data_IF_103703533248
#
_entry.id   IF_103703533248
#
_cell.length_a   1.000
_cell.length_b   1.000
_cell.length_c   1.000
_cell.angle_alpha   90.00
_cell.angle_beta   90.00
_cell.angle_gamma   90.00
#
_symmetry.space_group_name_H-M   'P 1'
#
loop_
_entity.id
_entity.type
_entity.pdbx_description
1 polymer ?
#
# COMPACT_ATOMS: atom_id res chain seq x y z
N UNK A 1 8.18 14.57 -19.40
CA UNK A 1 7.45 14.32 -19.59
C UNK A 1 6.33 14.19 -20.94
N UNK A 2 6.51 13.21 -21.72
CA UNK A 2 5.64 13.08 -23.19
C UNK A 2 4.08 13.05 -22.72
N UNK A 3 3.78 14.93 -23.27
CA UNK A 3 2.43 14.59 -23.53
C UNK A 3 2.24 14.04 -24.73
N UNK A 4 1.45 13.31 -24.73
CA UNK A 4 0.93 12.33 -26.17
C UNK A 4 0.67 13.31 -27.23
N UNK A 5 1.40 13.30 -28.43
CA UNK A 5 0.42 14.24 -29.60
C UNK A 5 -0.96 14.46 -29.52
N UNK A 6 -1.76 13.13 -29.44
CA UNK A 6 -3.06 12.93 -29.34
C UNK A 6 -3.69 13.04 -28.58
N UNK A 7 -3.79 13.90 -27.23
CA UNK A 7 -3.92 14.39 -26.60
C UNK A 7 -3.85 15.95 -26.78
N UNK A 8 -3.21 16.54 -27.49
CA UNK A 8 -3.09 17.78 -27.95
C UNK A 8 -3.88 18.11 -28.86
N UNK A 9 -4.37 16.97 -29.43
CA UNK A 9 -5.66 17.27 -30.69
C UNK A 9 -7.15 17.28 -30.28
N UNK A 10 -7.55 16.48 -29.08
CA UNK A 10 -8.50 16.23 -27.96
C UNK A 10 -8.85 18.06 -27.13
N UNK A 11 -7.74 18.17 -26.64
CA UNK A 11 -7.36 19.16 -26.00
C UNK A 11 -8.00 20.72 -26.82
N UNK A 12 -7.61 20.17 -28.04
CA UNK A 12 -7.67 21.51 -28.84
C UNK A 12 -8.90 21.38 -29.75
N UNK A 13 -9.91 20.35 -29.54
CA UNK A 13 -10.89 20.16 -30.32
C UNK A 13 -12.17 20.79 -28.88
N UNK A 14 -11.75 20.45 -27.34
CA UNK A 14 -12.77 20.83 -26.42
C UNK A 14 -14.15 19.62 -26.50
N UNK A 15 -14.95 19.90 -26.43
CA UNK A 15 -16.31 18.95 -26.98
C UNK A 15 -16.26 17.64 -27.09
N UNK A 16 -15.92 18.08 -28.58
CA UNK A 16 -15.45 17.09 -29.74
C UNK A 16 -14.56 15.74 -28.97
N UNK A 17 -13.53 16.43 -27.97
CA UNK A 17 -12.56 15.15 -27.61
C UNK A 17 -13.07 14.23 -26.65
N UNK A 18 -14.43 14.77 -26.15
CA UNK A 18 -14.79 13.96 -25.26
C UNK A 18 -15.56 12.58 -26.01
N UNK A 19 -15.81 12.41 -27.14
CA UNK A 19 -16.35 10.88 -27.81
C UNK A 19 -15.51 10.57 -28.85
N UNK A 20 -14.20 11.70 -29.52
CA UNK A 20 -13.99 11.61 -30.62
C UNK A 20 -12.49 11.38 -30.40
N UNK A 21 -11.21 10.30 -31.52
CA UNK A 21 -10.10 10.33 -30.99
C UNK A 21 -10.05 8.89 -30.72
N UNK A 22 -8.77 8.66 -30.92
CA UNK A 22 -8.41 7.61 -30.70
C UNK A 22 -8.22 6.88 -28.70
N UNK A 23 -8.18 8.00 -28.27
CA UNK A 23 -8.63 7.92 -26.56
C UNK A 23 -9.55 8.75 -26.16
N UNK A 24 -10.99 8.61 -26.51
CA UNK A 24 -12.10 9.67 -26.26
C UNK A 24 -11.64 10.14 -24.11
N UNK A 25 -12.43 10.91 -23.65
CA UNK A 25 -11.98 11.46 -22.77
C UNK A 25 -12.81 10.64 -21.61
N UNK A 26 -13.98 10.39 -22.21
CA UNK A 26 -14.95 9.61 -22.11
C UNK A 26 -14.80 8.26 -21.42
N UNK A 27 -13.96 7.32 -22.03
CA UNK A 27 -13.13 6.23 -21.91
C UNK A 27 -11.75 6.59 -21.67
N UNK A 28 -10.91 7.62 -21.33
CA UNK A 28 -9.51 7.35 -20.98
C UNK A 28 -8.72 6.41 -19.95
N UNK A 29 -9.93 6.09 -19.46
CA UNK A 29 -8.90 5.40 -17.93
C UNK A 29 -9.42 4.10 -18.66
N UNK A 30 -9.88 3.60 -19.57
CA UNK A 30 -10.29 2.23 -19.86
C UNK A 30 -9.15 1.37 -20.37
N UNK A 31 -8.04 2.09 -20.90
CA UNK A 31 -6.45 1.28 -21.21
C UNK A 31 -5.69 0.98 -20.61
N UNK A 32 -6.15 1.45 -19.19
CA UNK A 32 -5.64 0.89 -18.10
C UNK A 32 -5.59 -0.23 -16.99
N UNK A 33 -6.65 -0.25 -17.35
CA UNK A 33 -8.00 -1.46 -16.25
C UNK A 33 -7.32 -2.92 -16.94
N UNK A 34 -6.99 -3.23 -18.12
CA UNK A 34 -6.73 -4.59 -17.91
C UNK A 34 -5.21 -4.62 -17.15
N UNK A 35 -4.25 -3.94 -17.46
CA UNK A 35 -3.17 -4.42 -17.17
C UNK A 35 -3.00 -4.42 -15.62
N UNK A 36 -3.89 -3.17 -14.97
CA UNK A 36 -3.54 -3.37 -13.35
C UNK A 36 -4.42 -4.48 -12.74
N UNK A 37 -5.81 -4.55 -13.53
CA UNK A 37 -6.66 -5.88 -13.24
C UNK A 37 -5.52 -7.50 -13.48
N UNK A 38 -4.61 -7.56 -13.87
CA UNK A 38 -3.73 -8.54 -14.11
C UNK A 38 -3.18 -8.37 -12.84
N UNK A 39 -2.46 -6.81 -12.93
CA UNK A 39 -1.18 -7.16 -11.75
C UNK A 39 -1.57 -6.94 -10.19
N UNK A 40 -3.22 -7.27 -10.12
CA UNK A 40 -3.41 -7.05 -8.40
C UNK A 40 -4.37 -8.62 -8.38
N UNK A 41 -4.34 -9.60 -9.45
CA UNK A 41 -4.91 -11.08 -9.55
C UNK A 41 -6.60 -10.78 -9.79
N UNK A 42 -7.38 -9.83 -10.30
CA UNK A 42 -8.50 -8.89 -10.21
C UNK A 42 -9.15 -9.30 -11.79
N UNK A 43 -10.49 -9.31 -11.70
CA UNK A 43 -11.02 -9.37 -13.17
C UNK A 43 -11.92 -7.83 -13.45
N UNK A 44 -11.46 -7.34 -14.78
CA UNK A 44 -11.85 -6.11 -15.13
C UNK A 44 -12.69 -5.29 -14.21
N UNK A 45 -13.60 -6.28 -14.43
CA UNK A 45 -15.19 -5.21 -13.47
C UNK A 45 -14.98 -5.47 -12.21
N UNK A 46 -14.17 -5.90 -11.92
CA UNK A 46 -13.59 -5.28 -10.07
C UNK A 46 -12.92 -4.46 -9.42
N UNK A 47 -12.34 -3.50 -10.81
CA UNK A 47 -11.42 -2.65 -10.03
C UNK A 47 -11.68 -1.54 -10.66
N UNK A 48 -11.66 -0.24 -10.25
CA UNK A 48 -11.47 1.39 -10.71
C UNK A 48 -10.47 1.88 -10.03
N UNK A 49 -10.25 2.61 -11.24
CA UNK A 49 -9.04 3.71 -10.91
C UNK A 49 -9.45 5.15 -10.65
N UNK A 50 -9.34 5.65 -9.68
CA UNK A 50 -10.31 6.76 -9.30
C UNK A 50 -9.22 7.45 -7.81
N UNK A 51 -9.88 8.65 -7.87
CA UNK A 51 -9.20 9.80 -6.53
C UNK A 51 -8.05 9.38 -6.01
N UNK A 52 -7.57 9.81 -4.68
CA UNK A 52 -6.68 9.14 -3.82
C UNK A 52 -7.10 7.90 -2.96
N UNK A 53 -6.27 7.18 -2.48
CA UNK A 53 -5.91 5.99 -1.42
C UNK A 53 -7.56 6.23 -0.40
N UNK A 54 -7.25 7.32 0.35
CA UNK A 54 -8.01 7.57 1.51
C UNK A 54 -9.44 7.86 1.03
N UNK A 55 -9.79 8.78 0.35
CA UNK A 55 -11.31 8.36 -0.47
C UNK A 55 -11.65 7.65 -1.16
N UNK A 56 -10.44 6.09 -1.43
CA UNK A 56 -11.51 4.89 -1.59
C UNK A 56 -11.59 4.29 -0.54
N UNK A 57 -10.99 4.67 -0.04
CA UNK A 57 -11.00 3.70 1.61
C UNK A 57 -12.44 4.17 2.56
N UNK A 58 -12.47 5.73 2.24
CA UNK A 58 -13.58 5.87 3.28
C UNK A 58 -14.69 5.82 2.08
N UNK A 59 -14.93 5.95 0.77
CA UNK A 59 -15.90 5.30 0.00
C UNK A 59 -16.57 3.78 0.12
N UNK A 60 -15.30 3.31 0.08
CA UNK A 60 -15.48 1.48 0.92
C UNK A 60 -16.21 1.36 1.96
N UNK A 61 -15.23 1.83 2.68
CA UNK A 61 -15.87 1.75 4.25
C UNK A 61 -17.70 2.41 4.59
N UNK A 62 -17.79 3.62 3.91
CA UNK A 62 -19.18 3.84 4.02
C UNK A 62 -20.55 2.91 3.16
N UNK A 63 -19.83 2.08 2.49
CA UNK A 63 -20.72 1.20 1.96
C UNK A 63 -20.86 -0.44 2.42
N UNK A 64 -19.03 -0.95 3.52
CA UNK A 64 -19.37 -2.50 3.80
C UNK A 64 -19.33 -2.79 5.26
N UNK A 65 -18.86 -0.96 6.00
CA UNK A 65 -19.43 -1.08 7.40
C UNK A 65 -20.57 -0.79 7.70
N UNK A 66 -20.92 -1.69 7.59
CA UNK A 66 -22.35 -1.27 8.23
C UNK A 66 -23.05 -2.27 9.71
N UNK A 67 -22.22 -1.25 10.89
CA UNK A 67 -22.67 -2.01 12.29
C UNK A 67 -23.68 -2.25 12.56
N UNK A 68 -24.28 -3.18 13.28
CA UNK A 68 -25.47 -3.76 14.15
C UNK A 68 -25.28 -4.05 15.50
N UNK A 69 -26.05 -4.40 16.60
CA UNK A 69 -26.31 -4.35 17.85
C UNK A 69 -25.12 -5.59 17.72
N UNK A 70 -25.01 -6.47 16.85
CA UNK A 70 -24.15 -7.37 17.48
C UNK A 70 -22.50 -7.66 16.42
N UNK A 71 -22.88 -7.05 15.39
CA UNK A 71 -21.34 -6.86 14.71
C UNK A 71 -20.82 -5.22 14.61
N UNK A 72 -19.70 -4.60 15.30
CA UNK A 72 -19.89 -3.14 15.33
C UNK A 72 -18.78 -2.60 15.18
N UNK A 73 -17.69 -3.85 15.64
CA UNK A 73 -16.22 -3.78 15.71
C UNK A 73 -15.38 -3.73 14.38
N UNK A 74 -14.71 -2.99 14.17
CA UNK A 74 -13.55 -3.07 13.10
C UNK A 74 -12.20 -3.81 13.46
N UNK A 75 -11.80 -4.51 13.14
CA UNK A 75 -10.92 -5.12 13.67
C UNK A 75 -9.19 -4.35 12.71
N UNK A 76 -8.13 -3.98 13.44
CA UNK A 76 -6.70 -3.60 12.48
C UNK A 76 -5.69 -3.62 13.22
N UNK A 77 -4.50 -3.73 12.85
CA UNK A 77 -3.32 -3.81 13.58
C UNK A 77 -3.23 -2.34 14.34
N UNK A 78 -2.20 -2.65 15.33
CA UNK A 78 -2.40 -1.38 16.05
C UNK A 78 -1.58 -0.22 15.76
N UNK A 79 -0.62 -0.72 14.93
CA UNK A 79 0.15 0.50 13.92
C UNK A 79 0.02 0.30 12.95
N UNK A 80 -1.25 0.96 12.23
CA UNK A 80 -1.64 0.96 10.87
C UNK A 80 -1.16 2.21 10.40
N UNK A 81 -1.48 2.36 9.43
CA UNK A 81 -0.70 4.08 8.97
C UNK A 81 -1.80 5.30 9.28
N UNK A 82 -1.32 6.30 9.84
CA UNK A 82 -1.80 6.87 9.82
C UNK A 82 -2.92 6.99 9.83
N UNK A 83 -3.68 7.53 8.33
CA UNK A 83 -4.66 7.51 7.63
C UNK A 83 -5.58 6.55 7.49
N UNK A 84 -5.14 4.76 7.91
CA UNK A 84 -6.04 4.36 7.75
C UNK A 84 -6.88 4.25 9.14
N UNK A 85 -6.04 4.27 10.50
CA UNK A 85 -6.40 4.35 11.89
C UNK A 85 -7.05 5.73 11.78
N UNK A 86 -7.42 7.10 10.86
CA UNK A 86 -8.15 7.82 11.05
C UNK A 86 -8.86 7.69 10.30
N UNK A 87 -9.30 6.71 9.34
CA UNK A 87 -10.42 6.50 8.48
C UNK A 87 -11.36 5.77 9.32
N UNK A 88 -10.83 4.51 10.09
CA UNK A 88 -11.84 3.93 11.02
C UNK A 88 -12.18 4.47 11.60
N UNK A 89 -11.42 5.95 12.26
CA UNK A 89 -12.04 6.45 13.88
C UNK A 89 -12.97 7.17 13.45
N UNK A 90 -12.60 7.95 12.15
CA UNK A 90 -14.44 8.46 11.52
C UNK A 90 -15.15 7.59 11.22
N UNK A 91 -15.16 6.51 10.66
CA UNK A 91 -16.43 5.87 10.35
C UNK A 91 -17.29 5.47 11.52
N UNK A 92 -16.37 5.01 12.43
CA UNK A 92 -17.16 4.31 13.67
C UNK A 92 -17.83 5.79 14.44
N UNK A 93 -16.87 7.07 14.28
CA UNK A 93 -17.88 8.18 15.05
C UNK A 93 -19.05 8.37 14.05
N UNK A 94 -18.69 8.55 12.75
CA UNK A 94 -19.98 8.88 11.94
C UNK A 94 -20.97 7.71 12.20
N UNK A 95 -21.26 6.88 12.88
CA UNK A 95 -21.96 5.74 13.48
C UNK A 95 -22.38 5.96 15.01
N UNK A 96 -22.03 6.83 15.33
CA UNK A 96 -22.22 7.39 16.82
C UNK A 96 -21.61 6.17 17.74
N UNK A 97 -21.19 5.47 17.53
CA UNK A 97 -20.08 4.20 18.42
C UNK A 97 -18.92 4.48 18.79
N UNK A 98 -18.63 4.42 20.01
CA UNK A 98 -17.50 4.43 20.82
C UNK A 98 -16.46 3.73 19.88
N UNK A 99 -15.51 4.28 19.58
CA UNK A 99 -14.23 4.16 19.20
C UNK A 99 -13.33 2.94 20.11
N UNK A 100 -13.07 3.22 21.62
CA UNK A 100 -12.50 2.57 22.20
C UNK A 100 -12.92 0.52 22.20
N UNK A 101 -14.39 1.16 21.89
CA UNK A 101 -14.95 0.31 22.39
C UNK A 101 -15.11 -0.59 20.89
N UNK A 102 -15.06 -0.14 20.15
CA UNK A 102 -15.20 -0.86 18.51
C UNK A 102 -13.85 -0.87 17.75
N UNK A 103 -12.90 -0.02 17.50
CA UNK A 103 -11.55 0.10 17.00
C UNK A 103 -10.71 -1.40 17.56
N UNK A 104 -10.87 -2.57 17.54
CA UNK A 104 -10.32 -3.30 17.70
C UNK A 104 -8.45 -3.81 16.92
N UNK A 105 -7.67 -3.16 17.94
CA UNK A 105 -6.21 -2.86 18.05
C UNK A 105 -5.58 -4.34 18.14
N UNK A 106 -5.02 -4.93 17.34
CA UNK A 106 -4.28 -5.68 17.54
C UNK A 106 -2.84 -5.39 17.34
N UNK A 107 -1.99 -6.02 18.66
CA UNK A 107 -0.85 -5.77 18.72
C UNK A 107 0.41 -6.45 18.86
N UNK A 108 1.43 -6.34 18.32
CA UNK A 108 2.24 -7.52 18.64
C UNK A 108 2.78 -7.73 19.98
N UNK A 109 3.41 -9.15 20.14
CA UNK A 109 3.18 -9.83 21.49
C UNK A 109 4.43 -8.91 21.96
N UNK A 110 4.77 -8.71 23.43
CA UNK A 110 5.93 -7.96 24.24
C UNK A 110 7.38 -8.90 23.61
N UNK A 111 7.75 -7.55 23.43
CA UNK A 111 9.26 -7.86 22.65
C UNK A 111 9.17 -7.76 21.19
N UNK A 112 7.86 -8.20 20.78
CA UNK A 112 7.91 -8.44 18.99
C UNK A 112 7.62 -7.51 18.43
N UNK A 113 8.37 -6.58 17.02
CA UNK A 113 7.76 -5.69 16.63
C UNK A 113 6.56 -5.87 15.34
N UNK A 114 6.36 -7.45 14.72
CA UNK A 114 5.69 -8.00 13.82
C UNK A 114 4.36 -8.70 14.78
N UNK A 115 3.53 -8.62 13.76
CA UNK A 115 2.41 -9.23 14.21
C UNK A 115 2.45 -11.02 13.54
N UNK A 116 2.18 -11.73 14.58
CA UNK A 116 2.01 -13.18 13.91
C UNK A 116 1.02 -13.77 13.41
N UNK A 117 1.05 -14.63 11.68
CA UNK A 117 -0.21 -14.97 11.38
C UNK A 117 -1.40 -15.71 12.74
N UNK A 118 -0.71 -16.60 13.32
CA UNK A 118 -1.73 -17.16 14.56
C UNK A 118 -2.42 -16.25 15.22
N UNK A 119 -1.56 -15.18 16.36
CA UNK A 119 -2.20 -14.27 16.65
C UNK A 119 -3.53 -13.41 15.77
N UNK A 120 -3.13 -13.22 14.62
CA UNK A 120 -4.21 -12.65 13.79
C UNK A 120 -5.58 -13.40 13.72
N UNK A 121 -5.45 -14.75 13.57
CA UNK A 121 -6.56 -15.86 13.29
C UNK A 121 -6.93 -16.35 14.18
N UNK A 122 -6.16 -16.57 15.53
CA UNK A 122 -7.00 -16.29 16.75
C UNK A 122 -7.91 -15.05 17.22
N UNK A 123 -7.48 -13.39 17.21
CA UNK A 123 -8.28 -13.06 17.73
C UNK A 123 -9.61 -12.95 16.44
N UNK A 124 -9.31 -13.08 14.85
CA UNK A 124 -10.75 -13.34 14.28
C UNK A 124 -11.79 -14.68 14.64
N UNK A 125 -10.88 -15.70 15.11
CA UNK A 125 -12.15 -16.77 15.72
C UNK A 125 -12.38 -16.48 17.05
N UNK A 126 -11.85 -15.71 17.96
CA UNK A 126 -12.34 -15.49 19.34
C UNK A 126 -13.50 -14.18 18.98
N UNK A 127 -13.58 -13.03 18.62
CA UNK A 127 -14.12 -11.80 18.39
C UNK A 127 -15.15 -11.76 17.54
N UNK A 128 -14.80 -12.50 15.81
CA UNK A 128 -15.27 -12.37 14.42
C UNK A 128 -16.62 -12.61 15.04
N UNK A 129 -17.90 -12.35 15.55
CA UNK A 129 -19.14 -12.76 15.88
C UNK A 129 -19.42 -10.88 16.08
N UNK A 130 -18.54 -10.35 16.72
CA UNK A 130 -18.44 -8.92 17.06
C UNK A 130 -17.88 -8.24 15.93
N UNK A 131 -17.20 -8.18 15.20
CA UNK A 131 -16.36 -7.74 14.21
C UNK A 131 -17.07 -7.72 12.66
N UNK A 132 -17.35 -6.46 12.19
CA UNK A 132 -18.17 -6.23 10.91
C UNK A 132 -17.51 -6.26 9.87
N UNK A 133 -16.42 -5.81 10.30
CA UNK A 133 -15.40 -5.09 9.11
C UNK A 133 -13.61 -5.80 9.62
N UNK A 134 -12.71 -6.43 8.64
CA UNK A 134 -11.51 -6.64 9.18
C UNK A 134 -10.65 -6.03 8.10
N UNK A 135 -9.81 -5.02 8.33
CA UNK A 135 -8.93 -4.08 7.54
C UNK A 135 -7.59 -4.20 8.07
N UNK A 136 -6.74 -4.36 7.33
CA UNK A 136 -5.46 -4.83 7.23
C UNK A 136 -4.47 -4.23 6.42
N UNK A 137 -3.51 -4.16 6.36
CA UNK A 137 -2.48 -3.59 4.97
C UNK A 137 -2.25 -5.11 4.57
N UNK A 138 -1.67 -4.57 2.86
CA UNK A 138 -0.70 -5.89 2.56
C UNK A 138 0.35 -6.21 3.00
N UNK A 139 1.05 -4.83 2.57
CA UNK A 139 2.45 -5.11 3.40
C UNK A 139 2.47 -3.84 4.47
N UNK A 140 2.81 -4.24 5.54
CA UNK A 140 2.87 -2.87 6.38
C UNK A 140 4.13 -2.14 5.99
N UNK A 141 3.63 -0.74 6.62
CA UNK A 141 4.20 0.40 5.84
C UNK A 141 5.70 0.82 6.74
N UNK A 142 5.75 -0.12 7.78
CA UNK A 142 6.84 0.49 9.04
C UNK A 142 7.92 -0.82 8.89
N UNK A 143 7.07 -2.16 9.45
CA UNK A 143 7.91 -3.32 9.58
C UNK A 143 9.09 -3.66 8.13
N UNK A 144 7.54 -4.00 6.96
CA UNK A 144 8.26 -3.70 5.89
C UNK A 144 6.92 -5.66 5.68
N UNK A 145 6.68 -6.29 6.67
CA UNK A 145 6.06 -7.29 6.99
C UNK A 145 4.73 -7.71 5.56
N UNK A 146 4.79 -8.35 5.33
CA UNK A 146 3.31 -9.37 4.54
C UNK A 146 2.82 -9.94 5.10
N UNK A 147 1.62 -9.51 5.04
CA UNK A 147 0.26 -10.16 5.63
C UNK A 147 -0.45 -11.69 5.37
N UNK A 148 -0.54 -12.26 5.78
CA UNK A 148 -1.03 -13.71 4.99
C UNK A 148 -2.70 -13.53 4.78
N UNK A 149 -3.21 -12.45 3.33
CA UNK A 149 -3.95 -11.87 2.92
C UNK A 149 -5.00 -13.13 2.67
N UNK A 150 -5.07 -14.41 2.16
CA UNK A 150 -5.77 -15.38 2.01
C UNK A 150 -6.04 -16.28 3.21
N UNK A 151 -5.32 -16.31 4.23
CA UNK A 151 -5.45 -16.83 5.54
C UNK A 151 -6.72 -16.16 6.27
N UNK A 152 -6.31 -14.72 6.69
CA UNK A 152 -6.93 -13.72 6.90
C UNK A 152 -8.60 -13.48 6.18
N UNK A 153 -8.08 -13.52 4.95
CA UNK A 153 -10.03 -13.51 4.32
C UNK A 153 -10.54 -14.73 4.39
N UNK A 154 -10.15 -15.74 4.53
CA UNK A 154 -10.97 -17.63 4.92
C UNK A 154 -11.62 -17.11 5.87
N UNK A 155 -10.56 -16.50 6.87
CA UNK A 155 -10.96 -17.03 8.50
C UNK A 155 -12.15 -16.13 9.03
N UNK A 156 -11.39 -14.87 8.60
CA UNK A 156 -12.95 -13.48 8.44
C UNK A 156 -14.01 -13.85 7.98
N UNK A 157 -14.03 -14.40 6.88
CA UNK A 157 -15.46 -14.48 5.85
C UNK A 157 -15.98 -15.34 6.62
N UNK A 158 -15.46 -16.90 7.04
CA UNK A 158 -16.09 -17.98 7.87
C UNK A 158 -16.59 -17.42 8.93
N UNK A 159 -16.38 -16.61 9.67
CA UNK A 159 -16.85 -15.62 10.97
C UNK A 159 -17.62 -14.95 10.66
N UNK A 160 -17.74 -14.78 9.15
CA UNK A 160 -19.06 -13.61 8.71
C UNK A 160 -18.64 -12.14 8.85
N UNK A 161 -17.59 -11.60 8.69
CA UNK A 161 -16.78 -10.57 8.59
C UNK A 161 -16.44 -10.13 7.25
N UNK A 162 -17.09 -9.42 6.86
CA UNK A 162 -16.45 -8.55 5.79
C UNK A 162 -14.99 -8.03 5.80
N UNK A 163 -14.00 -8.22 4.57
CA UNK A 163 -12.34 -8.52 4.72
C UNK A 163 -12.07 -7.55 3.55
N UNK A 164 -11.21 -6.49 3.75
CA UNK A 164 -10.37 -5.11 3.00
C UNK A 164 -9.15 -5.14 3.61
N UNK A 165 -8.46 -4.75 2.45
CA UNK A 165 -7.23 -4.14 2.37
C UNK A 165 -6.63 -3.23 2.06
N UNK A 166 -5.90 -2.74 2.81
CA UNK A 166 -4.34 -1.33 2.70
C UNK A 166 -3.74 -2.22 1.69
N UNK A 167 -3.30 -1.58 0.15
CA UNK A 167 -2.38 -2.49 -0.51
C UNK A 167 -1.19 -1.09 -1.14
N UNK A 168 -1.16 -0.46 -0.57
CA UNK A 168 -0.30 0.89 -0.71
C UNK A 168 1.11 0.24 -0.81
N UNK A 169 1.56 -0.74 -0.27
CA UNK A 169 2.72 -0.58 -0.09
C UNK A 169 2.92 -2.71 -0.67
N UNK A 170 1.84 -2.91 -0.80
CA UNK A 170 1.72 -4.37 -2.21
C UNK A 170 1.44 -4.50 -3.61
N UNK A 171 0.93 -3.36 -4.09
CA UNK A 171 1.25 -3.35 -5.68
C UNK A 171 1.54 -2.83 -6.30
N UNK A 172 2.07 -3.88 -7.17
CA UNK A 172 3.62 -3.55 -7.65
C UNK A 172 4.94 -3.85 -6.62
N UNK A 173 4.81 -4.82 -5.63
CA UNK A 173 5.80 -5.39 -4.66
C UNK A 173 6.16 -6.81 -4.69
N UNK A 174 4.73 -7.14 -4.61
CA UNK A 174 4.35 -8.84 -4.39
C UNK A 174 3.33 -9.39 -5.19
N UNK A 175 3.03 -10.23 -5.41
CA UNK A 175 2.46 -10.95 -5.95
C UNK A 175 1.15 -10.98 -5.28
N UNK A 176 -0.42 -10.60 -5.74
CA UNK A 176 -1.62 -10.26 -5.87
C UNK A 176 -2.51 -11.22 -6.59
N UNK A 177 -3.80 -11.73 -6.06
CA UNK A 177 -4.45 -12.72 -6.69
C UNK A 177 -6.07 -12.25 -5.91
N UNK A 178 -6.36 -10.97 -5.85
CA UNK A 178 -7.84 -10.33 -5.13
C UNK A 178 -8.70 -11.36 -5.02
N UNK A 179 -9.13 -11.69 -6.91
CA UNK A 179 -10.02 -12.47 -6.99
C UNK A 179 -10.19 -13.97 -6.40
N UNK A 180 -9.02 -14.59 -6.69
CA UNK A 180 -8.94 -16.07 -6.16
C UNK A 180 -9.31 -16.15 -4.61
N UNK A 181 -8.06 -15.17 -4.05
CA UNK A 181 -8.39 -15.48 -2.75
C UNK A 181 -9.87 -14.75 -2.15
N UNK A 182 -10.97 -13.87 -2.55
CA UNK A 182 -12.10 -13.76 -2.25
C UNK A 182 -11.82 -12.19 -1.75
N UNK A 183 -11.16 -11.66 -1.60
CA UNK A 183 -11.33 -10.58 -0.97
C UNK A 183 -12.13 -9.82 -1.39
N UNK A 184 -12.99 -9.18 0.09
CA UNK A 184 -14.26 -8.35 -0.62
C UNK A 184 -13.87 -6.68 -0.90
N UNK A 185 -13.06 -6.30 -0.48
CA UNK A 185 -12.52 -4.95 -0.87
C UNK A 185 -11.06 -4.73 -0.55
N UNK A 186 -10.75 -3.74 -1.28
CA UNK A 186 -9.75 -3.60 -1.73
C UNK A 186 -9.24 -1.96 -1.94
N UNK A 187 -7.96 -1.29 -1.26
CA UNK A 187 -7.37 -0.05 -2.16
C UNK A 187 -6.11 0.67 -1.77
N UNK A 188 -5.64 1.23 -3.18
CA UNK A 188 -3.96 1.47 -3.04
C UNK A 188 -3.85 2.39 -3.55
N UNK A 189 -2.36 2.87 -3.58
CA UNK A 189 -2.62 4.04 -4.11
C UNK A 189 -0.79 3.73 -5.13
N UNK A 190 -0.92 4.67 -6.27
CA UNK A 190 -0.13 4.20 -7.65
C UNK A 190 1.13 4.95 -7.67
N UNK A 191 1.86 5.88 -6.79
CA UNK A 191 3.08 6.50 -6.72
C UNK A 191 4.02 6.18 -5.85
N UNK A 192 3.74 4.60 -5.23
CA UNK A 192 4.79 3.92 -4.53
C UNK A 192 5.43 2.80 -5.67
N UNK A 193 5.19 1.50 -5.42
CA UNK A 193 5.91 0.64 -6.36
C UNK A 193 5.54 0.81 -7.62
N UNK A 194 4.24 1.38 -8.02
CA UNK A 194 4.19 1.45 -9.32
C UNK A 194 4.97 2.41 -9.96
N UNK A 195 5.52 3.75 -9.45
CA UNK A 195 5.59 4.69 -9.78
C UNK A 195 4.77 6.28 -10.71
N UNK A 196 3.74 5.56 -10.55
CA UNK A 196 3.10 6.56 -11.25
C UNK A 196 3.22 8.16 -11.29
N UNK A 197 4.38 8.91 -10.28
CA UNK A 197 4.48 10.01 -9.93
C UNK A 197 3.93 10.45 -8.57
N UNK A 198 4.52 11.90 -7.60
CA UNK A 198 3.57 11.99 -6.61
C UNK A 198 2.34 12.72 -7.39
N UNK A 199 0.81 11.73 -5.66
CA UNK A 199 -0.25 11.97 -6.48
C UNK A 199 -0.85 11.93 -7.37
N UNK A 200 -0.19 10.15 -7.71
CA UNK A 200 -0.85 9.08 -8.57
C UNK A 200 -2.24 8.89 -8.17
N UNK A 201 -2.95 8.54 -9.63
CA UNK A 201 -4.41 7.83 -9.38
C UNK A 201 -4.44 6.58 -8.66
N UNK A 202 -5.31 6.74 -7.65
CA UNK A 202 -5.63 5.06 -6.94
C UNK A 202 -6.50 4.16 -7.69
N UNK A 203 -6.02 3.60 -6.94
CA UNK A 203 -7.41 2.21 -7.37
C UNK A 203 -8.05 2.00 -6.01
N UNK A 204 -9.29 1.12 -6.35
CA UNK A 204 -9.79 0.39 -5.81
C UNK A 204 -10.66 -0.49 -6.56
N UNK A 205 -10.93 -2.18 -5.46
CA UNK A 205 -11.27 -3.27 -5.33
C UNK A 205 -12.49 -3.51 -4.91
N UNK A 206 -13.53 -4.25 -5.78
CA UNK A 206 -14.55 -4.70 -5.05
C UNK A 206 -15.19 -5.92 -5.80
N UNK A 207 -14.13 -7.26 -4.81
CA UNK A 207 -15.25 -8.51 -5.23
C UNK A 207 -16.12 -8.71 -6.36
N UNK A 208 -16.64 -9.23 -6.96
CA UNK A 208 -17.43 -9.43 -8.08
C UNK A 208 -18.89 -10.02 -6.98
N UNK A 209 -19.04 -10.70 -6.20
CA UNK A 209 -19.74 -11.59 -5.37
C UNK A 209 -20.41 -10.39 -4.60
N UNK A 210 -20.06 -9.27 -4.53
CA UNK A 210 -20.46 -8.04 -4.39
C UNK A 210 -21.36 -7.00 -5.22
N UNK A 211 -21.39 -7.33 -6.52
CA UNK A 211 -21.73 -6.13 -7.06
C UNK A 211 -23.32 -6.14 -7.32
N UNK A 212 -24.01 -6.55 -7.03
CA UNK A 212 -25.45 -6.34 -6.69
C UNK A 212 -26.05 -6.54 -5.33
N UNK A 213 -24.78 -6.79 -4.34
CA UNK A 213 -25.49 -6.47 -3.12
C UNK A 213 -25.02 -5.07 -2.32
N UNK A 214 -23.73 -4.62 -2.47
CA UNK A 214 -22.77 -3.46 -2.42
C UNK A 214 -23.58 -2.34 -2.77
N UNK A 215 -24.18 -1.52 -2.38
CA UNK A 215 -24.37 -0.33 -3.13
C UNK A 215 -23.44 0.78 -2.51
N UNK A 216 -22.51 2.09 -3.70
CA UNK A 216 -22.46 2.97 -2.82
C UNK A 216 -22.87 3.90 -1.94
N UNK A 217 -22.42 4.32 -0.91
CA UNK A 217 -23.31 5.22 -0.48
C UNK A 217 -22.91 6.31 -0.49
N UNK A 218 -22.04 6.88 -1.09
CA UNK A 218 -22.28 8.52 -2.02
C UNK A 218 -22.16 8.01 -3.24
N UNK A 219 -22.71 8.72 -3.82
CA UNK A 219 -23.21 8.29 -5.75
C UNK A 219 -22.52 9.98 -6.40
N UNK A 220 -22.27 9.46 -7.38
CA UNK A 220 -21.93 10.36 -8.56
C UNK A 220 -22.18 10.14 -9.68
N UNK A 221 -21.62 11.54 -10.72
CA UNK A 221 -22.13 11.43 -12.60
C UNK A 221 -21.71 10.21 -12.92
N UNK A 222 -20.48 9.79 -12.41
CA UNK A 222 -19.33 8.74 -13.56
C UNK A 222 -19.71 7.14 -12.72
N UNK A 223 -20.41 7.44 -11.62
CA UNK A 223 -21.22 6.59 -11.28
C UNK A 223 -22.51 5.88 -12.44
N UNK A 224 -23.22 6.39 -13.10
CA UNK A 224 -24.33 6.41 -13.99
C UNK A 224 -23.79 5.52 -15.13
N UNK A 225 -24.63 4.60 -15.62
CA UNK A 225 -24.36 4.23 -17.10
C UNK A 225 -23.93 4.51 -18.32
N UNK A 226 -23.17 4.55 -18.57
CA UNK A 226 -22.69 5.16 -19.71
C UNK A 226 -23.50 5.65 -21.08
N UNK A 227 -24.80 5.00 -21.58
CA UNK A 227 -25.48 4.82 -22.68
C UNK A 227 -26.41 6.10 -21.94
N UNK A 228 -26.54 6.06 -20.87
CA UNK A 228 -27.85 7.27 -20.82
C UNK A 228 -26.97 8.67 -19.68
N UNK A 229 -26.11 8.71 -19.52
CA UNK A 229 -25.13 9.76 -18.66
C UNK A 229 -25.71 11.34 -19.02
N UNK A 230 -25.29 11.05 -20.82
CA UNK A 230 -25.80 12.28 -21.43
C UNK A 230 -27.30 12.72 -21.83
N UNK A 231 -28.50 12.12 -21.33
CA UNK A 231 -29.69 12.02 -21.42
C UNK A 231 -29.98 13.15 -20.64
N UNK A 232 -29.34 13.58 -19.41
CA UNK A 232 -29.40 14.89 -18.64
C UNK A 232 -30.86 14.52 -18.02
N UNK A 233 -31.17 13.10 -17.49
CA UNK A 233 -32.22 12.67 -17.02
C UNK A 233 -31.98 12.56 -15.15
N UNK A 234 -33.00 13.22 -14.61
CA UNK A 234 -32.46 12.75 -13.03
C UNK A 234 -32.92 11.68 -12.02
N UNK A 235 -32.44 10.77 -13.79
CA UNK A 235 -33.21 9.56 -12.99
C UNK A 235 -32.00 8.21 -12.93
N UNK A 236 -31.14 8.17 -11.62
CA UNK A 236 -29.91 7.59 -11.71
C UNK A 236 -30.36 5.96 -12.69
N UNK A 237 -29.30 5.58 -13.43
CA UNK A 237 -29.23 4.38 -14.00
C UNK A 237 -27.24 3.65 -12.97
N UNK A 238 -27.72 3.48 -11.85
CA UNK A 238 -26.58 2.89 -11.23
C UNK A 238 -25.33 1.68 -12.02
N UNK A 239 -24.08 2.16 -12.48
CA UNK A 239 -23.66 0.88 -13.15
C UNK A 239 -23.29 -0.10 -11.93
N UNK A 240 -22.55 -1.76 -12.10
CA UNK A 240 -23.02 -2.56 -11.03
C UNK A 240 -21.71 -2.36 -10.66
N UNK A 241 -21.32 -3.02 -9.02
CA UNK A 241 -20.51 -3.57 -8.54
C UNK A 241 -19.25 -1.96 -8.22
N UNK A 242 -17.80 -2.03 -8.48
CA UNK A 242 -17.42 -1.18 -8.40
C UNK A 242 -17.59 0.47 -9.37
N UNK A 243 -17.70 0.12 -10.56
CA UNK A 243 -18.06 0.98 -11.58
C UNK A 243 -19.31 2.23 -10.74
N UNK A 244 -20.17 1.46 -9.84
CA UNK A 244 -21.01 2.34 -9.39
C UNK A 244 -20.23 3.55 -8.18
N UNK A 245 -19.50 3.42 -7.83
CA UNK A 245 -18.67 4.06 -6.49
C UNK A 245 -17.77 5.01 -7.22
N UNK A 246 -17.68 5.35 -8.57
CA UNK A 246 -17.20 6.32 -9.12
C UNK A 246 -17.60 7.60 -9.45
N UNK A 247 -17.12 8.82 -8.72
CA UNK A 247 -18.38 9.44 -8.01
C UNK A 247 -17.64 10.98 -9.79
N UNK A 248 -16.46 10.78 -10.34
CA UNK A 248 -16.56 12.24 -10.72
C UNK A 248 -15.29 11.09 -11.97
N UNK A 249 -15.33 11.55 -13.30
CA UNK A 249 -14.45 11.28 -14.10
C UNK A 249 -12.81 11.55 -13.70
N UNK A 250 -11.85 10.69 -14.29
CA UNK A 250 -10.83 10.19 -13.54
C UNK A 250 -9.87 11.69 -13.85
N UNK A 251 -9.03 12.71 -13.49
CA UNK A 251 -8.08 13.50 -13.97
C UNK A 251 -6.81 12.64 -14.98
N UNK A 252 -7.01 13.37 -16.13
CA UNK A 252 -6.44 12.66 -17.64
C UNK A 252 -5.47 12.41 -17.38
N UNK A 253 -4.44 13.97 -16.69
CA UNK A 253 -3.27 13.93 -16.48
C UNK A 253 -2.49 12.95 -15.64
N UNK A 254 -3.16 12.12 -14.49
CA UNK A 254 -2.71 11.46 -13.49
C UNK A 254 -2.97 9.91 -14.48
N UNK A 255 -4.11 9.79 -15.03
CA UNK A 255 -4.72 8.84 -16.08
C UNK A 255 -3.25 8.60 -16.84
N UNK A 256 -2.86 9.44 -17.67
CA UNK A 256 -1.35 9.15 -18.26
C UNK A 256 -0.41 8.73 -17.85
N UNK A 257 0.33 9.08 -16.45
CA UNK A 257 1.52 9.00 -16.10
C UNK A 257 0.95 7.56 -15.42
N UNK A 258 0.12 7.15 -14.65
CA UNK A 258 -0.54 5.34 -14.26
C UNK A 258 -0.34 4.82 -16.04
N UNK A 259 -0.55 5.25 -16.80
CA UNK A 259 -0.81 4.27 -17.94
C UNK A 259 0.80 4.39 -18.25
N UNK A 260 2.02 5.06 -18.40
CA UNK A 260 3.24 4.92 -18.84
C UNK A 260 3.66 4.26 -17.82
N UNK A 261 3.27 4.31 -16.25
CA UNK A 261 3.84 2.99 -15.58
C UNK A 261 3.56 1.43 -15.87
N UNK A 262 2.25 1.71 -16.39
CA UNK A 262 1.64 0.47 -17.02
C UNK A 262 2.21 -0.38 -17.72
N UNK A 263 2.83 0.67 -18.97
CA UNK A 263 3.41 0.05 -20.01
C UNK A 263 5.28 -0.03 -19.53
N UNK A 264 5.44 -0.13 -18.63
CA UNK A 264 6.30 -0.38 -18.11
C UNK A 264 6.69 -1.81 -17.60
N UNK A 265 5.22 -1.86 -16.30
CA UNK A 265 5.15 -3.03 -16.08
C UNK A 265 4.75 -4.28 -17.04
N UNK A 266 4.04 -3.88 -18.23
CA UNK A 266 3.92 -4.93 -19.30
C UNK A 266 4.97 -5.45 -20.01
N UNK A 267 6.47 -4.49 -19.69
CA UNK A 267 7.47 -5.40 -20.50
C UNK A 267 7.99 -6.63 -19.57
N UNK A 268 7.74 -7.05 -18.70
CA UNK A 268 7.75 -8.08 -17.82
C UNK A 268 6.64 -8.70 -17.08
N UNK A 269 6.67 -9.43 -15.79
CA UNK A 269 5.55 -9.93 -15.08
C UNK A 269 5.82 -9.41 -13.83
N UNK A 270 5.15 -9.31 -12.79
CA UNK A 270 4.90 -8.91 -11.26
C UNK A 270 5.78 -10.31 -10.59
N UNK A 271 5.62 -11.80 -11.47
CA UNK A 271 6.46 -12.91 -10.50
C UNK A 271 7.86 -12.72 -11.08
N UNK A 272 8.27 -12.24 -11.73
CA UNK A 272 9.96 -12.50 -12.46
C UNK A 272 10.44 -11.04 -11.46
N UNK A 273 9.57 -9.94 -11.79
CA UNK A 273 9.70 -8.68 -10.32
C UNK A 273 9.82 -9.60 -8.98
N UNK A 274 9.40 -10.27 -9.01
CA UNK A 274 8.88 -11.01 -7.25
C UNK A 274 10.51 -11.73 -7.23
N UNK A 275 10.52 -12.49 -7.82
CA UNK A 275 11.64 -13.64 -8.04
C UNK A 275 13.17 -12.54 -8.08
N UNK A 276 13.50 -11.54 -8.86
CA UNK A 276 14.38 -10.62 -8.63
C UNK A 276 14.92 -10.02 -7.25
N UNK A 277 13.12 -9.56 -6.60
CA UNK A 277 13.19 -8.67 -4.95
C UNK A 277 13.77 -9.47 -4.08
N UNK A 278 13.50 -10.73 -4.23
CA UNK A 278 13.67 -12.06 -3.10
C UNK A 278 15.28 -12.17 -2.98
N UNK A 279 15.63 -12.15 -4.24
CA UNK A 279 17.32 -12.53 -4.67
C UNK A 279 18.11 -11.29 -4.33
N UNK A 280 17.01 -9.77 -4.19
CA UNK A 280 17.86 -8.14 -4.17
C UNK A 280 17.97 -8.22 -2.69
N UNK A 281 17.11 -8.36 -2.13
CA UNK A 281 16.41 -8.61 -0.54
C UNK A 281 16.86 -9.43 0.44
N UNK A 282 17.31 -10.49 0.06
CA UNK A 282 17.91 -11.32 0.93
C UNK A 282 19.63 -11.52 0.88
N UNK A 283 20.16 -10.72 -0.58
CA UNK A 283 21.36 -10.25 -0.51
C UNK A 283 21.87 -9.31 0.24
N UNK A 284 20.55 -7.86 0.36
CA UNK A 284 20.94 -7.29 1.36
C UNK A 284 20.98 -7.52 2.51
N UNK A 285 19.61 -8.65 3.42
CA UNK A 285 19.75 -9.22 4.30
C UNK A 285 21.29 -9.71 4.95
N UNK A 286 21.57 -10.68 4.22
CA UNK A 286 22.89 -11.33 4.24
C UNK A 286 24.26 -10.64 4.50
N UNK A 287 24.01 -9.55 3.91
CA UNK A 287 25.32 -7.98 3.88
C UNK A 287 25.10 -7.66 5.03
N UNK A 288 24.11 -7.22 5.58
CA UNK A 288 23.74 -6.44 6.40
C UNK A 288 24.36 -7.40 8.15
N UNK A 289 23.77 -8.48 8.13
CA UNK A 289 23.97 -9.84 8.97
C UNK A 289 25.51 -10.05 9.32
N UNK A 290 26.35 -10.18 7.86
CA UNK A 290 27.67 -10.59 7.87
C UNK A 290 28.60 -9.11 8.63
N UNK A 291 28.04 -7.85 7.99
CA UNK A 291 28.98 -6.67 8.74
C UNK A 291 28.57 -6.37 9.64
N UNK A 292 26.78 -6.00 10.11
CA UNK A 292 26.93 -4.93 11.58
C UNK A 292 26.06 -5.58 12.09
N UNK A 293 25.93 -6.90 12.17
CA UNK A 293 25.32 -7.77 13.45
C UNK A 293 25.98 -7.38 15.04
N UNK A 294 25.28 -7.69 15.68
CA UNK A 294 25.77 -7.18 17.29
C UNK A 294 26.97 -8.10 17.69
N UNK A 295 28.12 -7.64 18.06
CA UNK A 295 29.02 -8.57 18.73
C UNK A 295 28.83 -8.59 19.99
N UNK A 296 28.67 -9.61 20.55
CA UNK A 296 28.51 -9.61 21.97
C UNK A 296 30.39 -9.89 22.60
N UNK A 297 30.99 -10.09 21.78
CA UNK A 297 32.41 -9.74 22.19
C UNK A 297 33.01 -8.69 22.28
N UNK A 298 32.29 -7.29 21.63
CA UNK A 298 32.88 -5.71 21.67
C UNK A 298 31.31 -5.10 21.70
N UNK A 299 30.52 -4.65 22.78
CA UNK A 299 29.33 -4.70 22.90
C UNK A 299 29.35 -2.51 22.74
N UNK A 300 30.66 -1.99 22.64
CA UNK A 300 30.72 -0.74 21.97
C UNK A 300 31.13 -1.04 20.70
N UNK A 301 30.76 -1.85 19.88
CA UNK A 301 30.73 -1.51 18.16
C UNK A 301 29.21 -1.72 17.48
N UNK A 302 29.14 -0.45 16.99
CA UNK A 302 27.60 -0.10 16.60
C UNK A 302 27.01 -1.53 15.65
N UNK A 303 25.90 -1.43 15.80
CA UNK A 303 25.66 -2.76 15.10
C UNK A 303 23.74 -2.12 14.54
N UNK A 304 23.44 -3.36 13.58
CA UNK A 304 22.29 -2.74 12.69
C UNK A 304 21.35 -4.02 13.09
N UNK A 305 20.00 -4.32 13.43
CA UNK A 305 19.49 -5.12 13.49
C UNK A 305 17.88 -4.70 12.51
N UNK A 306 17.58 -5.86 12.02
CA UNK A 306 16.88 -6.49 10.90
C UNK A 306 15.50 -6.18 11.26
N UNK A 307 13.98 -5.61 11.28
CA UNK A 307 12.73 -5.42 11.74
C UNK A 307 11.79 -6.35 11.09
N UNK A 308 11.91 -6.45 9.88
CA UNK A 308 11.55 -7.04 9.02
C UNK A 308 11.58 -8.52 8.96
N UNK A 309 10.65 -9.44 8.52
CA UNK A 309 10.92 -11.03 8.71
C UNK A 309 12.01 -11.09 7.75
N UNK A 310 12.24 -12.23 8.31
CA UNK A 310 13.10 -12.80 7.12
C UNK A 310 12.97 -13.82 6.55
N UNK A 311 11.50 -14.64 6.68
CA UNK A 311 10.99 -15.07 5.75
C UNK A 311 10.61 -14.68 4.09
N UNK A 312 10.76 -14.91 3.09
CA UNK A 312 10.95 -14.54 2.29
C UNK A 312 8.81 -14.29 2.05
N UNK A 313 8.07 -15.20 2.26
CA UNK A 313 6.37 -15.43 2.35
C UNK A 313 5.91 -14.38 3.06
N UNK A 314 6.63 -13.23 4.61
CA UNK A 314 6.49 -12.76 5.22
C UNK A 314 7.23 -11.34 4.94
N UNK A 315 7.79 -11.00 3.71
CA UNK A 315 8.25 -9.43 3.30
C UNK A 315 7.78 -9.50 1.78
N UNK A 316 8.17 -8.38 1.40
CA UNK A 316 7.98 -7.62 0.10
C UNK A 316 9.66 -7.20 -0.17
N UNK A 317 9.98 -5.92 -0.95
CA UNK A 317 11.45 -5.99 -1.06
C UNK A 317 11.92 -4.82 -0.21
N UNK A 318 10.86 -4.60 0.83
CA UNK A 318 11.85 -3.64 2.33
C UNK A 318 12.27 -4.27 3.06
N UNK A 319 13.24 -3.82 3.23
CA UNK A 319 14.14 -4.06 5.06
C UNK A 319 13.70 -2.65 5.49
N UNK A 320 13.20 -2.57 6.97
CA UNK A 320 13.22 -1.64 8.09
C UNK A 320 14.61 -1.94 8.89
N UNK A 321 15.46 -0.94 9.03
CA UNK A 321 16.67 -1.59 9.91
C UNK A 321 16.34 -0.33 11.39
N UNK A 322 16.86 -1.11 12.53
CA UNK A 322 17.21 -0.28 13.36
C UNK A 322 18.75 0.00 13.93
N UNK A 323 18.75 1.10 14.28
CA UNK A 323 20.56 1.40 14.51
C UNK A 323 20.79 0.89 16.24
N UNK A 324 22.05 1.13 16.80
CA UNK A 324 22.35 1.53 17.93
C UNK A 324 22.65 2.84 18.14
N UNK A 325 22.94 3.67 16.95
CA UNK A 325 23.77 4.91 16.83
C UNK A 325 22.24 5.64 16.25
N UNK A 326 22.39 7.14 16.76
CA UNK A 326 21.31 8.12 16.62
C UNK A 326 20.96 7.93 14.88
N UNK A 327 19.76 7.99 14.61
CA UNK A 327 19.57 7.27 13.06
C UNK A 327 19.83 8.80 11.96
N UNK A 328 19.39 10.01 12.53
CA UNK A 328 19.50 11.29 11.81
C UNK A 328 20.97 11.44 11.57
N UNK A 329 22.34 10.91 12.58
CA UNK A 329 23.47 11.53 11.67
C UNK A 329 23.71 10.31 10.63
N UNK A 330 23.49 9.10 11.09
CA UNK A 330 23.44 7.99 9.77
C UNK A 330 22.83 8.78 8.28
N UNK A 331 21.54 8.85 8.58
CA UNK A 331 20.90 9.46 7.71
C UNK A 331 21.21 10.46 6.65
N UNK A 332 22.24 11.68 7.72
CA UNK A 332 22.19 12.96 7.12
C UNK A 332 23.82 12.42 6.24
N UNK A 333 24.22 11.23 6.75
CA UNK A 333 26.23 10.64 5.78
C UNK A 333 25.42 10.07 4.29
N UNK A 334 24.15 9.22 4.60
CA UNK A 334 23.94 8.58 3.47
C UNK A 334 23.08 9.46 2.22
N UNK A 335 22.40 10.45 2.32
CA UNK A 335 21.74 11.51 1.89
C UNK A 335 23.13 12.14 1.50
N UNK A 336 23.96 13.18 1.81
CA UNK A 336 25.66 13.62 1.29
C UNK A 336 25.85 12.31 0.12
N UNK A 337 25.64 11.04 0.53
CA UNK A 337 26.58 10.12 -0.49
C UNK A 337 25.96 10.07 -1.90
N UNK A 338 24.28 10.46 -1.86
CA UNK A 338 23.42 10.31 -2.69
C UNK A 338 22.59 8.80 -2.39
N UNK A 339 22.31 7.85 -1.67
CA UNK A 339 21.45 7.57 -0.75
C UNK A 339 19.60 8.17 -0.77
N UNK A 340 19.09 7.65 -1.76
CA UNK A 340 17.96 7.72 -1.20
C UNK A 340 17.27 7.13 -0.30
N UNK A 341 16.81 7.67 0.81
CA UNK A 341 16.03 6.14 1.86
C UNK A 341 15.06 7.02 2.14
N UNK A 342 14.18 6.38 3.17
CA UNK A 342 13.39 7.18 4.28
C UNK A 342 14.10 6.84 5.74
N UNK A 343 13.80 7.83 6.42
CA UNK A 343 14.11 7.92 8.22
C UNK A 343 12.77 7.55 9.00
N UNK A 344 12.96 6.45 10.10
CA UNK A 344 12.05 6.87 11.11
C UNK A 344 12.43 6.78 12.30
N UNK A 345 12.20 8.08 13.17
CA UNK A 345 13.03 8.09 14.52
C UNK A 345 12.47 7.17 15.36
N UNK A 346 12.87 6.91 16.44
CA UNK A 346 14.03 7.39 16.96
C UNK A 346 15.34 6.35 16.46
N UNK A 347 15.59 5.40 15.70
CA UNK A 347 16.16 4.79 15.30
C UNK A 347 16.28 3.91 13.46
N UNK A 348 15.32 4.13 13.08
CA UNK A 348 14.75 3.20 12.04
C UNK A 348 15.39 3.71 10.84
N UNK A 349 15.35 2.87 9.71
CA UNK A 349 15.76 3.35 8.51
C UNK A 349 15.17 2.44 7.62
N UNK A 350 14.43 2.40 6.50
CA UNK A 350 13.69 1.91 5.91
C UNK A 350 14.56 1.65 4.30
N UNK A 351 14.89 0.57 3.86
CA UNK A 351 15.53 0.38 2.73
C UNK A 351 14.44 -0.37 1.65
N UNK A 352 15.04 -0.21 0.36
CA UNK A 352 13.54 -0.99 -0.21
C UNK A 352 14.81 -1.33 -1.73
N UNK A 353 15.19 -2.13 -2.12
CA UNK A 353 16.06 -2.32 -3.00
C UNK A 353 14.55 -2.77 -4.42
N UNK A 354 14.08 -2.16 -4.63
CA UNK A 354 13.01 -2.39 -6.11
C UNK A 354 13.36 -2.71 -7.22
N UNK A 355 12.88 -3.41 -7.33
CA UNK A 355 13.72 -4.92 -8.28
C UNK A 355 13.38 -4.65 -10.03
N UNK A 356 12.78 -3.48 -9.98
CA UNK A 356 12.42 -2.77 -11.02
C UNK A 356 13.44 -1.86 -11.70
N UNK A 357 14.30 -1.79 -11.11
CA UNK A 357 15.13 -0.19 -11.28
C UNK A 357 16.88 -0.26 -10.51
N UNK A 358 16.56 -1.25 -9.02
CA UNK A 358 17.70 -1.35 -8.81
C UNK A 358 18.39 -2.71 -8.97
N UNK A 359 20.08 -2.86 -8.67
CA UNK A 359 20.77 -4.55 -9.05
C UNK A 359 21.71 -4.68 -7.60
N UNK A 360 22.07 -6.11 -8.16
CA UNK A 360 22.93 -6.21 -6.70
C UNK A 360 24.21 -5.13 -6.57
N UNK A 361 24.52 -4.19 -7.52
CA UNK A 361 25.40 -3.49 -7.89
C UNK A 361 25.42 -2.46 -6.55
N UNK A 362 23.71 -2.01 -6.67
CA UNK A 362 23.12 -0.90 -5.97
C UNK A 362 23.49 -1.16 -4.44
N UNK A 363 23.02 -2.50 -4.36
CA UNK A 363 23.08 -3.25 -2.63
C UNK A 363 24.40 -3.11 -2.23
N UNK A 364 25.08 -3.37 -2.73
CA UNK A 364 26.70 -3.38 -2.55
C UNK A 364 27.41 -2.37 -2.10
N UNK A 365 27.01 -1.27 -3.36
CA UNK A 365 27.09 0.29 -2.94
C UNK A 365 26.88 0.65 -1.89
N UNK A 366 25.46 0.79 -1.30
CA UNK A 366 24.83 0.38 -0.51
C UNK A 366 25.24 0.40 0.98
N UNK A 367 26.39 -0.90 1.48
CA UNK A 367 26.65 -1.36 2.33
C UNK A 367 27.99 -0.25 2.70
N UNK A 368 28.63 -0.52 0.79
CA UNK A 368 29.77 0.28 1.55
C UNK A 368 29.26 2.00 2.13
N UNK A 369 28.15 2.54 1.58
CA UNK A 369 28.19 3.70 2.21
C UNK A 369 27.73 3.61 3.11
N UNK A 370 26.83 2.48 3.98
CA UNK A 370 26.40 2.62 4.65
C UNK A 370 27.38 2.20 5.65
N UNK A 371 28.31 1.34 5.82
CA UNK A 371 29.55 1.68 6.92
C UNK A 371 30.54 2.86 6.70
N UNK A 372 31.00 3.23 5.76
CA UNK A 372 31.41 5.06 5.95
C UNK A 372 30.53 5.68 7.15
N UNK A 373 28.86 5.80 6.54
CA UNK A 373 28.09 6.95 7.67
C UNK A 373 28.30 5.78 8.87
N UNK A 374 28.07 4.79 9.34
CA UNK A 374 28.16 4.31 11.01
C UNK A 374 29.80 4.87 11.46
N UNK A 375 30.60 4.50 10.47
CA UNK A 375 31.65 5.36 11.36
C UNK A 375 32.23 6.71 11.34
N UNK A 376 31.77 7.51 10.65
CA UNK A 376 31.85 8.92 10.76
C UNK A 376 30.79 9.35 12.05
N UNK A 377 29.47 8.88 12.06
CA UNK A 377 28.97 9.46 13.14
C UNK A 377 29.19 8.93 14.40
N UNK A 378 29.84 7.24 14.59
CA UNK A 378 30.46 6.88 15.60
C UNK A 378 31.31 8.26 16.43
N UNK A 379 32.49 8.84 15.22
CA UNK A 379 33.38 10.02 15.50
C UNK A 379 32.79 10.71 15.60
N UNK A 380 31.20 11.26 15.54
CA UNK A 380 31.18 12.40 15.88
C UNK A 380 30.39 12.64 17.15
N UNK A 381 29.84 11.87 17.22
CA UNK A 381 29.22 10.94 18.50
C UNK A 381 30.04 11.69 19.94
N UNK A 382 31.61 10.79 19.61
CA UNK A 382 32.51 10.73 20.31
C UNK A 382 33.14 12.31 20.97
N UNK A 383 33.11 13.09 19.84
CA UNK A 383 33.52 14.18 19.60
C UNK A 383 32.81 15.39 20.80
N UNK A 384 31.12 14.96 20.14
CA UNK A 384 29.80 16.20 21.15
C UNK A 384 30.79 15.18 22.59
N UNK A 385 30.44 14.27 23.08
CA UNK A 385 30.87 14.00 24.67
C UNK A 385 31.86 14.78 25.00
N UNK A 386 33.17 14.30 24.18
CA UNK A 386 34.37 15.42 24.51
C UNK A 386 34.28 16.83 24.98
N UNK A 387 33.33 17.49 23.80
CA UNK A 387 33.27 18.95 24.23
C UNK A 387 32.47 19.33 24.88
N UNK A 388 31.78 18.49 25.53
CA UNK A 388 30.26 19.09 26.82
C UNK A 388 31.29 18.74 28.36
N UNK A 389 32.07 18.64 28.69
CA UNK A 389 32.97 18.19 29.74
C UNK A 389 33.95 19.76 29.84
N UNK A 390 33.85 20.52 29.67
CA UNK A 390 34.00 21.79 29.99
C UNK A 390 33.18 22.93 30.98
#
# INVERSE_FOLDING_TARGET
MFLYPQNQGSASKGVHGHFNGKRPWALADECILDPMAELVGAKRQEIALMNGLTVNLHLLMLSFFKPTSRRYKILLEARAFPSDHYAVESQLRLHGLDVEKSMLLLHPRQGEETLRTEDILAVIEKEGDSIAVILFCGVQYYTGQLFDIPRITKTGQKKGCLVGFDLAHAVGNVELHLHDWGVDFACWCSYKYLNSGAGGLAGAYIHEKHSKSIKPALIGWWGHDFKTRFLMENKLQLREGINGFRLSNPPILLVCALHASLEVFSQTTIQALRRKSILLTGYLEYLIKHYYSEDKANPEKPFVRIITPSQIEERGCQLTLSFSLPIKSVFKELEKRGVACDMREPDALRVAPVPLYNSFHDVHRFIEILGSAITSSKQTANNTVLSGSY
#
